data_IF_106368936353
#
_entry.id   IF_106368936353
#
_cell.length_a   1.000
_cell.length_b   1.000
_cell.length_c   1.000
_cell.angle_alpha   90.00
_cell.angle_beta   90.00
_cell.angle_gamma   90.00
#
_symmetry.space_group_name_H-M   'P 1'
#
loop_
_entity.id
_entity.type
_entity.pdbx_description
1 polymer ?
#
# COMPACT_ATOMS: atom_id res chain seq x y z
N UNK A 1 -3.67 12.02 30.92
CA UNK A 1 -2.77 13.25 30.05
C UNK A 1 -2.35 12.01 28.90
N UNK A 2 -2.54 10.95 29.02
CA UNK A 2 -1.68 9.82 28.09
C UNK A 2 -2.86 9.83 27.19
N UNK A 3 -3.87 8.56 27.79
CA UNK A 3 -5.22 8.61 26.87
C UNK A 3 -5.82 9.46 26.04
N UNK A 4 -5.45 10.79 26.33
CA UNK A 4 -6.20 11.87 25.72
C UNK A 4 -5.70 11.70 24.60
N UNK A 5 -3.42 11.97 24.73
CA UNK A 5 -2.76 12.39 23.30
C UNK A 5 -2.54 10.94 22.71
N UNK A 6 -3.24 9.88 22.78
CA UNK A 6 -3.66 8.34 21.92
C UNK A 6 -5.09 8.67 21.11
N UNK A 7 -5.99 9.48 22.09
CA UNK A 7 -7.38 9.87 21.01
C UNK A 7 -7.09 10.48 20.21
N UNK A 8 -6.17 11.90 20.38
CA UNK A 8 -5.92 12.69 19.49
C UNK A 8 -4.83 12.31 18.64
N UNK A 9 -4.11 11.11 18.32
CA UNK A 9 -3.39 10.90 17.44
C UNK A 9 -4.35 9.92 16.55
N UNK A 10 -5.08 9.17 17.01
CA UNK A 10 -6.01 8.30 16.48
C UNK A 10 -7.61 8.38 15.58
N UNK A 11 -7.28 9.50 16.30
CA UNK A 11 -9.10 10.60 15.71
C UNK A 11 -8.73 11.00 14.43
N UNK A 12 -7.71 11.20 13.59
CA UNK A 12 -7.84 11.69 12.54
C UNK A 12 -7.55 10.49 10.91
N UNK A 13 -7.63 9.86 11.80
CA UNK A 13 -7.26 7.89 10.80
C UNK A 13 -8.98 7.29 10.89
N UNK A 14 -9.69 7.72 12.03
CA UNK A 14 -10.78 7.48 12.27
C UNK A 14 -11.64 8.43 11.10
N UNK A 15 -11.54 9.41 11.34
CA UNK A 15 -12.00 10.79 10.38
C UNK A 15 -11.93 10.01 8.65
N UNK A 16 -10.52 10.38 8.72
CA UNK A 16 -9.91 10.06 7.31
C UNK A 16 -10.71 8.72 6.76
N UNK A 17 -11.20 7.85 7.68
CA UNK A 17 -11.90 6.37 7.39
C UNK A 17 -12.82 6.60 6.95
N UNK A 18 -14.07 7.84 8.21
CA UNK A 18 -15.26 8.29 7.92
C UNK A 18 -15.38 9.15 6.08
N UNK A 19 -14.44 9.75 6.13
CA UNK A 19 -14.25 10.58 4.97
C UNK A 19 -14.35 9.64 3.61
N UNK A 20 -12.97 8.68 3.99
CA UNK A 20 -13.20 7.89 2.71
C UNK A 20 -14.24 7.14 2.17
N UNK A 21 -14.98 6.72 3.21
CA UNK A 21 -16.58 6.08 3.31
C UNK A 21 -17.52 6.28 2.83
N UNK A 22 -17.62 7.79 2.88
CA UNK A 22 -18.50 8.68 2.49
C UNK A 22 -18.28 9.24 1.04
N UNK A 23 -16.95 9.38 0.58
CA UNK A 23 -16.43 9.79 -0.82
C UNK A 23 -16.83 8.21 -1.38
N UNK A 24 -16.37 7.06 -1.11
CA UNK A 24 -16.53 5.71 -1.64
C UNK A 24 -17.43 5.75 -2.55
N UNK A 25 -18.86 5.57 -1.12
CA UNK A 25 -19.71 5.73 -1.47
C UNK A 25 -20.78 6.24 -2.34
N UNK A 26 -20.52 7.55 -2.74
CA UNK A 26 -20.71 8.25 -3.72
C UNK A 26 -20.00 8.17 -5.02
N UNK A 27 -19.27 7.21 -5.20
CA UNK A 27 -18.48 6.73 -6.50
C UNK A 27 -19.12 6.13 -6.87
N UNK A 28 -19.96 6.22 -8.17
CA UNK A 28 -20.85 5.39 -9.36
C UNK A 28 -19.89 4.79 -10.02
N UNK A 29 -19.76 3.49 -9.73
CA UNK A 29 -19.35 2.46 -10.44
C UNK A 29 -19.85 1.58 -11.71
N UNK A 30 -20.88 2.34 -11.91
CA UNK A 30 -21.62 2.12 -13.33
C UNK A 30 -21.63 2.80 -14.28
N UNK A 31 -20.92 3.93 -14.08
CA UNK A 31 -20.16 4.68 -15.43
C UNK A 31 -19.26 3.79 -15.90
N UNK A 32 -19.85 3.12 -17.01
CA UNK A 32 -19.29 2.60 -18.41
C UNK A 32 -18.28 2.97 -18.80
N UNK A 33 -17.07 2.46 -18.78
CA UNK A 33 -15.42 3.21 -18.87
C UNK A 33 -14.70 2.42 -18.32
N UNK A 34 -13.50 3.11 -19.19
CA UNK A 34 -12.04 2.60 -18.22
C UNK A 34 -11.69 1.15 -17.99
N UNK A 35 -10.43 0.88 -17.45
CA UNK A 35 -9.60 0.32 -17.61
C UNK A 35 -10.76 -1.61 -16.66
N UNK A 36 -11.54 -0.82 -15.48
CA UNK A 36 -12.86 -1.66 -14.71
C UNK A 36 -13.56 -2.56 -15.51
N UNK A 37 -14.11 -1.73 -16.34
CA UNK A 37 -14.86 -2.64 -17.75
C UNK A 37 -14.00 -3.72 -18.31
N UNK A 38 -12.97 -3.27 -18.81
CA UNK A 38 -11.97 -3.74 -19.59
C UNK A 38 -11.46 -5.61 -18.91
N UNK A 39 -11.13 -4.84 -17.26
CA UNK A 39 -10.47 -6.16 -16.62
C UNK A 39 -11.85 -7.18 -16.22
N UNK A 40 -13.19 -6.50 -16.19
CA UNK A 40 -14.45 -7.24 -16.23
C UNK A 40 -14.58 -7.98 -17.18
N UNK A 41 -14.55 -7.53 -18.08
CA UNK A 41 -14.90 -8.62 -19.38
C UNK A 41 -13.85 -9.57 -19.87
N UNK A 42 -12.72 -9.28 -19.47
CA UNK A 42 -11.77 -10.92 -19.53
C UNK A 42 -12.22 -11.79 -18.58
N UNK A 43 -12.39 -11.35 -17.24
CA UNK A 43 -13.41 -12.34 -16.66
C UNK A 43 -14.18 -13.05 -16.57
N UNK A 44 -15.14 -12.35 -17.50
CA UNK A 44 -16.71 -12.81 -18.25
C UNK A 44 -16.13 -13.57 -19.66
N UNK A 45 -14.89 -13.84 -19.54
CA UNK A 45 -14.58 -14.69 -21.48
C UNK A 45 -15.00 -16.51 -20.71
N UNK A 46 -15.71 -16.98 -21.91
CA UNK A 46 -15.33 -18.15 -21.72
C UNK A 46 -14.46 -19.03 -21.77
N UNK A 47 -14.32 -20.12 -20.47
CA UNK A 47 -12.85 -20.21 -20.11
C UNK A 47 -11.87 -19.81 -19.17
N UNK A 48 -12.27 -18.41 -19.08
CA UNK A 48 -11.41 -17.91 -18.33
C UNK A 48 -10.87 -18.44 -16.90
N UNK A 49 -9.80 -18.59 -16.60
CA UNK A 49 -8.90 -18.77 -15.36
C UNK A 49 -7.77 -17.83 -15.46
N UNK A 50 -7.71 -17.37 -13.75
CA UNK A 50 -7.07 -16.02 -13.63
C UNK A 50 -5.42 -16.32 -13.95
N UNK A 51 -4.95 -18.02 -13.34
CA UNK A 51 -3.53 -18.58 -13.09
C UNK A 51 -3.00 -18.03 -14.95
N UNK A 52 -3.53 -18.97 -15.75
CA UNK A 52 -3.03 -18.75 -16.97
C UNK A 52 -3.14 -17.24 -17.57
N UNK A 53 -4.33 -17.03 -17.89
CA UNK A 53 -4.61 -15.26 -17.54
C UNK A 53 -3.25 -14.43 -17.74
N UNK A 54 -3.19 -14.43 -16.07
CA UNK A 54 -1.87 -13.29 -15.14
C UNK A 54 -0.18 -13.90 -15.99
N UNK A 55 0.00 -15.51 -16.24
CA UNK A 55 1.29 -15.76 -16.77
C UNK A 55 1.21 -15.42 -18.22
N UNK A 56 0.12 -15.34 -18.80
CA UNK A 56 0.29 -15.04 -20.64
C UNK A 56 0.40 -13.13 -20.28
N UNK A 57 -0.18 -12.44 -19.59
CA UNK A 57 0.05 -10.58 -19.31
C UNK A 57 1.57 -10.97 -18.87
N UNK A 58 1.92 -11.65 -18.34
CA UNK A 58 3.14 -11.52 -17.38
C UNK A 58 4.67 -11.45 -18.68
N UNK A 59 4.14 -12.31 -19.42
CA UNK A 59 4.95 -12.78 -20.51
C UNK A 59 4.69 -11.81 -21.92
N UNK A 60 3.43 -11.11 -22.00
CA UNK A 60 3.30 -10.04 -22.90
C UNK A 60 3.32 -8.98 -22.83
N UNK A 61 2.83 -8.61 -21.79
CA UNK A 61 2.03 -6.84 -21.38
C UNK A 61 2.16 -6.57 -20.15
N UNK A 62 2.36 -6.88 -19.28
CA UNK A 62 2.86 -6.56 -17.90
C UNK A 62 3.66 -7.28 -16.34
N UNK A 63 4.06 -6.57 -16.02
CA UNK A 63 4.69 -6.70 -14.92
C UNK A 63 3.93 -7.61 -13.36
N UNK A 64 3.38 -6.02 -13.38
CA UNK A 64 2.13 -6.19 -12.13
C UNK A 64 1.43 -7.56 -12.29
N UNK A 65 2.02 -8.59 -11.64
CA UNK A 65 1.04 -9.82 -11.35
C UNK A 65 0.35 -9.85 -10.02
N UNK A 66 1.02 -9.30 -8.93
CA UNK A 66 0.36 -9.06 -7.92
C UNK A 66 -0.49 -8.51 -7.54
N UNK A 67 -0.12 -7.00 -8.02
CA UNK A 67 -1.50 -5.60 -9.01
C UNK A 67 -2.65 -6.44 -9.32
N UNK A 68 -2.54 -7.00 -10.61
CA UNK A 68 -3.40 -7.51 -11.63
C UNK A 68 -4.48 -8.69 -10.92
N UNK A 69 -3.50 -9.72 -10.37
CA UNK A 69 -4.27 -10.50 -9.61
C UNK A 69 -5.35 -10.07 -8.23
N UNK A 70 -4.76 -9.43 -7.60
CA UNK A 70 -5.99 -8.33 -6.81
C UNK A 70 -6.84 -7.41 -7.56
N UNK A 71 -6.36 -7.03 -8.69
CA UNK A 71 -7.73 -6.55 -9.31
C UNK A 71 -8.92 -6.72 -10.07
N UNK A 72 -8.38 -8.26 -10.77
CA UNK A 72 -8.82 -9.10 -11.48
C UNK A 72 -10.29 -9.76 -10.36
N UNK A 73 -9.51 -10.26 -9.06
CA UNK A 73 -10.64 -10.21 -8.04
C UNK A 73 -11.77 -8.76 -7.36
N UNK A 74 -10.96 -7.74 -7.39
CA UNK A 74 -11.63 -6.57 -7.26
C UNK A 74 -12.77 -6.20 -7.84
N UNK A 75 -12.42 -6.08 -9.49
CA UNK A 75 -13.80 -5.82 -10.47
C UNK A 75 -14.96 -6.89 -10.36
N UNK A 76 -14.73 -8.15 -10.37
CA UNK A 76 -15.35 -9.74 -9.85
C UNK A 76 -16.87 -9.74 -8.64
N UNK A 77 -16.23 -8.72 -7.86
CA UNK A 77 -16.73 -8.80 -6.45
C UNK A 77 -17.71 -7.52 -6.49
N UNK A 78 -18.81 -7.60 -5.59
CA UNK A 78 -19.85 -6.85 -5.84
C UNK A 78 -18.70 -5.18 -4.81
N UNK A 79 -19.19 -4.09 -5.39
CA UNK A 79 -18.91 -2.65 -5.60
C UNK A 79 -18.22 -2.37 -3.92
N UNK A 80 -19.21 -3.06 -2.94
CA UNK A 80 -19.35 -2.46 -1.64
C UNK A 80 -17.95 -3.31 -1.16
N UNK A 81 -17.34 -4.44 -1.61
CA UNK A 81 -15.65 -4.38 -0.93
C UNK A 81 -14.86 -3.62 -1.33
N UNK A 82 -14.72 -3.66 -2.59
CA UNK A 82 -14.15 -2.49 -2.78
C UNK A 82 -13.87 -0.84 -1.82
N UNK A 83 -14.83 -0.52 -2.09
CA UNK A 83 -14.89 0.86 -1.25
C UNK A 83 -14.59 0.91 0.23
N UNK A 84 -14.91 -0.40 1.08
CA UNK A 84 -14.94 -0.74 2.17
C UNK A 84 -12.81 -0.68 2.04
N UNK A 85 -12.26 -2.16 1.24
CA UNK A 85 -11.01 -2.13 1.14
C UNK A 85 -10.27 -1.16 0.85
N UNK A 86 -10.74 0.03 -0.37
CA UNK A 86 -10.11 0.60 -0.67
C UNK A 86 -10.03 1.95 0.31
N UNK A 87 -10.95 2.09 0.98
CA UNK A 87 -11.23 3.24 2.26
C UNK A 87 -9.95 2.44 3.13
N UNK A 88 -9.93 1.64 3.93
CA UNK A 88 -8.94 1.17 4.46
C UNK A 88 -7.41 1.07 3.97
N UNK A 89 -7.22 0.65 2.53
CA UNK A 89 -5.99 1.05 2.26
C UNK A 89 -5.55 2.45 2.35
N UNK A 90 -6.30 3.69 2.07
CA UNK A 90 -5.85 4.94 2.35
C UNK A 90 -5.50 4.97 3.49
N UNK A 91 -6.53 4.77 4.48
CA UNK A 91 -6.10 4.70 6.11
C UNK A 91 -4.76 3.82 6.12
N UNK A 92 -4.34 2.78 6.04
CA UNK A 92 -3.20 2.26 5.90
C UNK A 92 -2.07 3.22 5.55
N UNK A 93 -1.88 3.41 4.39
CA UNK A 93 -1.09 4.53 3.69
C UNK A 93 -0.67 5.97 4.49
N UNK A 94 -1.75 6.51 5.14
CA UNK A 94 -1.70 7.63 5.69
C UNK A 94 -1.31 7.40 7.03
N UNK A 95 -1.54 6.29 7.62
CA UNK A 95 -1.14 6.03 8.88
C UNK A 95 0.79 5.52 8.63
N UNK A 96 0.76 4.71 8.03
CA UNK A 96 2.35 3.92 8.08
C UNK A 96 3.01 5.32 7.25
N UNK A 97 2.69 6.21 6.47
CA UNK A 97 3.20 7.20 6.03
C UNK A 97 3.50 8.62 7.53
N UNK A 98 2.55 8.41 8.51
CA UNK A 98 2.62 8.91 9.52
C UNK A 98 3.81 8.48 10.21
N UNK A 99 3.68 7.13 10.55
CA UNK A 99 4.56 5.94 11.12
C UNK A 99 6.18 6.65 10.77
N UNK A 100 6.66 6.53 9.41
CA UNK A 100 7.45 6.76 8.70
C UNK A 100 7.84 8.17 9.37
N UNK A 101 7.71 9.11 9.41
CA UNK A 101 7.74 10.88 8.94
C UNK A 101 7.62 11.31 11.07
N UNK A 102 7.04 10.71 11.67
CA UNK A 102 6.19 10.89 12.66
C UNK A 102 8.00 11.55 13.96
N UNK A 103 7.86 12.58 14.58
CA UNK A 103 8.49 12.54 15.84
C UNK A 103 7.42 12.30 16.93
N UNK A 104 8.04 11.43 17.94
CA UNK A 104 7.25 11.17 19.21
C UNK A 104 6.53 12.27 19.34
N UNK A 105 7.22 13.66 20.11
CA UNK A 105 6.48 14.63 20.47
C UNK A 105 5.52 15.64 19.41
N UNK A 106 5.82 15.56 18.63
CA UNK A 106 4.61 15.72 17.45
C UNK A 106 3.76 14.80 16.88
N UNK A 107 3.46 13.19 17.21
CA UNK A 107 2.54 12.72 16.20
C UNK A 107 0.95 12.74 16.37
N UNK A 108 0.65 13.27 16.97
CA UNK A 108 -0.87 13.90 16.52
C UNK A 108 -0.74 14.99 15.37
N UNK A 109 0.14 16.27 15.51
CA UNK A 109 0.10 16.80 14.40
C UNK A 109 0.61 16.28 13.09
N UNK A 110 1.11 15.13 13.26
CA UNK A 110 1.99 14.64 11.45
C UNK A 110 0.47 13.57 11.49
N UNK A 111 -0.11 12.91 12.04
CA UNK A 111 -1.56 11.93 12.36
C UNK A 111 -2.46 13.35 11.34
N UNK A 112 -2.79 14.51 11.68
CA UNK A 112 -3.60 15.53 11.28
C UNK A 112 -3.09 15.68 10.29
N UNK A 113 -2.26 16.24 9.69
CA UNK A 113 -1.52 17.00 8.70
C UNK A 113 -1.71 15.97 7.44
N UNK A 114 -1.38 14.51 7.51
CA UNK A 114 -1.20 13.55 6.68
C UNK A 114 -2.44 12.97 6.14
N UNK A 115 -3.27 12.97 7.13
CA UNK A 115 -4.77 11.99 7.20
C UNK A 115 -5.14 13.10 6.24
N UNK A 116 -5.25 14.49 6.18
CA UNK A 116 -5.55 15.88 5.44
C UNK A 116 -4.91 15.74 4.03
N UNK A 117 -3.66 15.71 4.00
CA UNK A 117 -3.18 15.89 2.79
C UNK A 117 -3.55 14.41 1.97
N UNK A 118 -4.05 12.70 2.20
CA UNK A 118 -4.30 12.04 1.80
C UNK A 118 -6.02 12.25 1.30
N UNK A 119 -6.64 13.14 2.13
CA UNK A 119 -8.00 14.23 1.80
C UNK A 119 -7.96 14.75 0.59
N UNK A 120 -6.58 15.26 0.90
CA UNK A 120 -6.53 16.86 -0.53
C UNK A 120 -6.59 15.94 -1.86
N UNK A 121 -6.38 14.42 -1.97
CA UNK A 121 -5.95 14.00 -3.18
C UNK A 121 -6.91 14.24 -4.11
N UNK A 122 -6.87 14.60 -5.66
CA UNK A 122 -8.07 14.78 -6.24
C UNK A 122 -8.35 13.26 -6.49
N UNK A 123 -9.44 12.88 -6.16
CA UNK A 123 -9.80 11.62 -6.17
C UNK A 123 -10.73 11.53 -7.47
N UNK A 124 -11.42 12.21 -8.17
CA UNK A 124 -12.01 12.83 -9.62
C UNK A 124 -10.96 12.78 -10.92
N UNK A 125 -9.86 12.22 -10.68
CA UNK A 125 -8.74 11.64 -11.09
C UNK A 125 -8.76 10.38 -12.02
N UNK A 126 -8.75 9.45 -10.40
CA UNK A 126 -8.76 8.03 -10.41
C UNK A 126 -10.00 7.75 -11.60
N UNK A 127 -11.24 8.36 -11.90
CA UNK A 127 -12.46 7.82 -12.45
C UNK A 127 -11.65 7.82 -14.32
N UNK A 128 -10.35 8.41 -14.41
CA UNK A 128 -10.17 8.46 -15.96
C UNK A 128 -9.82 6.85 -16.38
N UNK A 129 -9.39 6.19 -16.26
CA UNK A 129 -8.87 4.61 -15.93
C UNK A 129 -9.58 3.92 -15.82
N UNK A 130 -10.27 4.14 -14.50
CA UNK A 130 -11.43 3.18 -13.95
C UNK A 130 -10.97 3.42 -12.64
N UNK A 131 -11.93 3.28 -11.04
CA UNK A 131 -11.95 3.54 -9.81
C UNK A 131 -10.82 2.19 -9.28
N UNK A 132 -11.41 1.15 -9.53
CA UNK A 132 -10.76 0.11 -9.49
C UNK A 132 -9.61 0.09 -9.57
N UNK A 133 -9.50 0.07 -11.23
CA UNK A 133 -7.92 -0.40 -12.03
C UNK A 133 -6.97 0.88 -11.15
N UNK A 134 -7.10 2.28 -10.88
CA UNK A 134 -6.56 3.25 -11.09
C UNK A 134 -5.99 2.86 -9.50
N UNK A 135 -7.16 2.66 -8.36
CA UNK A 135 -6.62 2.64 -7.03
C UNK A 135 -6.06 1.14 -6.47
N UNK A 136 -6.03 0.44 -7.30
CA UNK A 136 -5.11 -1.01 -6.98
C UNK A 136 -4.06 -0.71 -7.98
N UNK A 137 -3.67 -0.20 -9.17
CA UNK A 137 -2.23 -0.01 -9.74
C UNK A 137 -1.31 1.19 -9.12
N UNK A 138 -2.18 2.05 -8.12
CA UNK A 138 -1.39 3.29 -7.45
C UNK A 138 -1.65 3.25 -5.82
N UNK A 139 -2.88 3.24 -5.79
CA UNK A 139 -3.10 3.48 -4.43
C UNK A 139 -2.80 2.31 -2.89
N UNK A 140 -3.22 1.42 -3.94
CA UNK A 140 -2.57 0.00 -2.96
C UNK A 140 -1.11 -0.20 -2.68
N UNK A 141 -0.39 0.06 -4.15
CA UNK A 141 1.02 -0.32 -3.72
C UNK A 141 1.95 0.84 -3.02
N UNK A 142 1.17 2.14 -3.19
CA UNK A 142 1.65 3.41 -2.22
C UNK A 142 1.20 2.75 -1.05
N UNK A 143 -0.08 2.36 -0.52
CA UNK A 143 -0.02 2.08 0.95
C UNK A 143 0.54 0.67 1.28
N UNK A 144 0.93 -0.35 0.73
CA UNK A 144 1.84 -1.41 1.20
C UNK A 144 3.21 -1.10 0.76
N UNK A 145 3.82 -0.50 0.04
CA UNK A 145 4.98 0.22 0.03
C UNK A 145 5.60 1.19 0.90
N UNK A 146 4.85 1.74 1.81
CA UNK A 146 5.24 2.85 2.97
C UNK A 146 4.84 1.26 3.93
N UNK A 147 4.27 0.43 4.27
CA UNK A 147 4.31 -0.45 5.30
C UNK A 147 5.74 -0.97 5.10
N UNK A 148 5.90 -1.72 4.02
CA UNK A 148 7.27 -2.65 3.59
C UNK A 148 8.53 -1.88 3.94
N UNK A 149 8.54 -0.22 3.56
CA UNK A 149 9.86 0.78 4.33
C UNK A 149 9.59 0.84 5.58
N UNK A 150 8.69 0.64 6.47
CA UNK A 150 8.65 0.85 7.73
C UNK A 150 9.87 -0.05 8.51
N UNK A 151 9.75 -1.12 8.74
CA UNK A 151 11.02 -1.67 8.50
C UNK A 151 12.36 -1.35 9.28
N UNK A 152 12.70 -0.53 8.10
CA UNK A 152 13.89 0.92 8.10
C UNK A 152 13.85 1.51 9.31
N UNK A 153 12.85 2.45 9.31
CA UNK A 153 12.59 2.96 10.39
C UNK A 153 13.02 2.96 11.97
N UNK A 154 11.91 1.12 11.71
CA UNK A 154 11.88 0.63 13.25
C UNK A 154 13.72 -0.01 13.52
N UNK A 155 14.59 -0.35 13.05
CA UNK A 155 15.39 -0.50 13.09
C UNK A 155 16.42 0.62 13.44
N UNK A 156 16.42 1.70 12.42
CA UNK A 156 16.85 2.85 13.08
C UNK A 156 16.58 3.31 14.27
N UNK A 157 15.22 3.47 14.97
CA UNK A 157 14.77 3.65 16.27
C UNK A 157 15.31 2.45 17.06
N UNK A 158 16.33 1.50 16.74
CA UNK A 158 16.60 0.60 17.35
C UNK A 158 15.13 -0.55 17.82
N UNK A 159 14.29 -0.67 17.56
CA UNK A 159 13.46 -1.42 17.54
C UNK A 159 13.29 -3.04 16.94
N UNK A 160 13.14 -4.08 17.58
CA UNK A 160 12.67 -5.58 16.96
C UNK A 160 11.80 -5.94 16.41
N UNK A 161 12.06 -6.34 14.97
CA UNK A 161 11.12 -6.60 14.42
C UNK A 161 10.25 -7.89 15.01
N UNK A 162 9.20 -7.99 14.91
CA UNK A 162 8.37 -9.53 15.47
C UNK A 162 8.66 -10.23 14.16
N UNK A 163 8.34 -11.86 14.48
CA UNK A 163 8.04 -12.37 13.36
C UNK A 163 6.38 -12.15 12.77
N UNK A 164 5.67 -11.88 12.80
CA UNK A 164 4.45 -11.08 12.35
C UNK A 164 4.28 -10.28 11.36
N UNK A 165 5.36 -9.42 11.86
CA UNK A 165 5.18 -8.19 11.74
C UNK A 165 6.31 -8.49 10.46
N UNK A 166 7.84 -9.50 10.55
CA UNK A 166 8.40 -9.43 9.18
C UNK A 166 7.28 -10.07 8.20
N UNK A 167 6.67 -11.11 7.86
CA UNK A 167 5.82 -11.84 7.32
C UNK A 167 4.77 -10.73 7.00
N UNK A 168 3.96 -10.23 7.69
CA UNK A 168 3.42 -8.91 6.90
C UNK A 168 4.26 -7.51 6.39
N UNK A 169 5.54 -7.36 6.46
CA UNK A 169 6.23 -6.31 5.76
C UNK A 169 6.42 -6.86 4.33
N UNK A 170 6.55 -8.35 4.58
CA UNK A 170 7.14 -9.33 3.60
C UNK A 170 6.34 -9.19 2.02
N UNK A 171 4.48 -9.77 2.91
CA UNK A 171 3.74 -9.67 1.74
C UNK A 171 3.89 -8.64 0.75
N UNK A 172 3.69 -7.41 2.11
CA UNK A 172 3.36 -5.70 1.18
C UNK A 172 4.66 -5.51 0.20
N UNK A 173 5.66 -6.16 0.69
CA UNK A 173 7.25 -5.88 -0.13
C UNK A 173 6.73 -6.69 -1.81
N UNK A 174 6.18 -7.80 -1.60
CA UNK A 174 5.76 -8.69 -3.09
C UNK A 174 5.17 -7.76 -4.08
N UNK A 175 3.62 -7.53 -3.11
CA UNK A 175 2.82 -6.59 -3.72
C UNK A 175 3.04 -5.71 -4.04
N UNK A 176 3.87 -5.02 -3.40
CA UNK A 176 4.34 -3.20 -4.10
C UNK A 176 5.52 -3.30 -4.59
N UNK A 177 6.05 -4.76 -5.35
CA UNK A 177 7.14 -4.47 -5.60
C UNK A 177 6.72 -4.97 -7.23
N UNK A 178 5.96 -5.58 -6.95
CA UNK A 178 5.01 -5.67 -8.41
C UNK A 178 4.42 -4.43 -9.25
N UNK A 179 4.57 -3.68 -8.58
CA UNK A 179 4.38 -1.86 -9.11
C UNK A 179 6.11 -1.39 -9.32
N UNK A 180 5.58 -1.23 -10.49
CA UNK A 180 7.48 -0.91 -11.54
C UNK A 180 7.88 0.94 -10.50
N UNK A 181 6.46 1.71 -10.40
CA UNK A 181 6.66 2.89 -9.74
C UNK A 181 7.62 2.78 -8.03
N UNK A 182 7.00 1.63 -7.34
CA UNK A 182 6.98 1.21 -5.85
C UNK A 182 8.30 0.41 -5.57
N UNK A 183 8.69 -0.20 -6.62
CA UNK A 183 9.91 -1.24 -6.69
C UNK A 183 11.24 -0.47 -6.65
N UNK A 184 11.07 0.10 -7.84
CA UNK A 184 11.89 1.56 -7.92
C UNK A 184 12.11 2.34 -6.09
N UNK A 185 11.02 3.16 -5.19
CA UNK A 185 11.28 3.48 -4.42
C UNK A 185 11.44 2.44 -3.13
N UNK A 186 11.13 1.38 -3.43
CA UNK A 186 11.87 0.11 -2.08
C UNK A 186 13.21 -0.30 -2.55
N UNK A 187 13.33 -0.25 -3.77
CA UNK A 187 14.93 -0.55 -4.12
C UNK A 187 15.56 0.79 -3.53
N UNK A 188 15.59 1.87 -3.89
CA UNK A 188 16.17 3.29 -3.17
C UNK A 188 16.13 3.17 -1.87
N UNK A 189 15.30 2.81 -1.11
CA UNK A 189 14.80 3.03 0.36
C UNK A 189 15.71 2.26 1.11
N UNK A 190 15.54 0.63 0.56
CA UNK A 190 16.61 -0.04 0.86
C UNK A 190 18.23 -0.14 0.88
N UNK A 191 18.39 0.33 -0.84
CA UNK A 191 19.50 0.35 -1.03
C UNK A 191 20.39 1.49 -0.14
N UNK A 192 19.68 2.77 -0.28
CA UNK A 192 20.15 3.89 0.72
C UNK A 192 20.50 3.45 1.82
N UNK A 193 19.48 2.15 2.70
CA UNK A 193 19.76 2.16 4.16
C UNK A 193 20.51 1.10 4.23
N UNK A 194 21.26 0.06 3.05
CA UNK A 194 22.32 -0.59 3.01
C UNK A 194 23.68 0.44 3.35
N UNK A 195 23.78 1.46 2.31
CA UNK A 195 24.86 2.16 2.17
C UNK A 195 25.05 2.99 3.62
N UNK A 196 24.31 3.60 4.33
CA UNK A 196 24.39 4.03 5.62
C UNK A 196 24.76 2.52 6.78
N UNK A 197 24.32 1.46 6.61
CA UNK A 197 24.53 0.12 7.31
C UNK A 197 26.32 0.09 7.18
N UNK A 198 26.69 0.00 5.95
CA UNK A 198 28.00 -0.21 5.43
C UNK A 198 29.07 1.11 6.35
N UNK A 199 28.12 2.15 5.85
CA UNK A 199 29.17 3.75 6.12
C UNK A 199 29.47 3.40 7.87
N UNK A 200 28.44 3.12 8.74
CA UNK A 200 28.72 3.13 9.87
C UNK A 200 29.28 1.74 10.59
N UNK A 201 29.96 0.77 9.53
CA UNK A 201 31.04 -0.29 10.25
C UNK A 201 29.97 -1.38 10.55
N UNK A 202 28.61 -0.95 10.00
CA UNK A 202 27.77 -2.25 10.73
C UNK A 202 27.23 -3.47 9.84
N UNK A 203 28.00 -3.41 8.68
CA UNK A 203 27.81 -4.19 7.74
C UNK A 203 27.96 -5.55 8.09
N UNK A 204 28.59 -6.17 9.45
CA UNK A 204 28.09 -7.43 9.99
C UNK A 204 26.31 -7.53 10.56
N UNK A 205 26.10 -6.57 10.87
CA UNK A 205 24.35 -6.74 11.12
C UNK A 205 23.50 -7.09 10.28
N UNK A 206 23.71 -7.07 8.86
CA UNK A 206 23.57 -7.01 7.64
C UNK A 206 23.43 -8.88 7.36
N UNK A 207 24.53 -9.25 8.38
CA UNK A 207 24.54 -10.78 8.42
C UNK A 207 23.81 -11.38 9.73
N UNK A 208 23.91 -10.67 10.24
CA UNK A 208 23.67 -11.18 11.96
C UNK A 208 22.38 -10.93 12.50
N UNK A 209 21.72 -9.83 12.52
CA UNK A 209 20.59 -9.81 12.96
C UNK A 209 19.22 -9.58 12.25
N UNK A 210 19.75 -10.05 10.88
CA UNK A 210 18.42 -10.42 9.97
C UNK A 210 18.08 -11.73 9.16
N UNK A 211 17.49 -12.50 10.37
CA UNK A 211 17.23 -13.77 9.62
C UNK A 211 15.94 -13.58 8.86
N UNK A 212 15.04 -12.21 9.21
CA UNK A 212 13.61 -11.54 8.82
C UNK A 212 13.79 -10.73 7.98
N UNK A 213 14.91 -10.05 7.48
CA UNK A 213 15.21 -9.08 5.82
C UNK A 213 15.35 -10.18 4.91
N UNK A 214 16.02 -11.12 5.28
CA UNK A 214 15.96 -12.26 4.13
C UNK A 214 15.15 -13.02 4.10
N UNK A 215 13.81 -12.70 4.49
CA UNK A 215 12.37 -13.47 4.11
C UNK A 215 12.50 -12.20 2.58
N UNK A 216 12.55 -11.05 2.30
CA UNK A 216 12.19 -10.31 1.64
C UNK A 216 12.97 -10.20 0.33
N UNK A 217 14.44 -10.75 0.12
CA UNK A 217 15.09 -11.32 -0.82
C UNK A 217 15.19 -12.55 -1.38
#
# INVERSE_FOLDING_TARGET
MKKKQEILYCLPFVLLLLAELIIHWKIDLNVIGGDDTVFLAYSQEEGFSLLPWLAERYMTWSSRTAVEAVLMVMVTLPAVVWRIADSFVVVIGAAALTRLLEKREYREYYSFFISLMFLALPYSYMSLAGWIATSINYMWPLAFGLVAVYPIRKSIDGGKIRIIEGIAYTVCLIFAGSSEQMAFVMAASYGCYGLYLIWNGKGRLILKEYRYILMQF
#
